data_IF_234359946119
#
_entry.id   IF_234359946119
#
_cell.length_a   1.000
_cell.length_b   1.000
_cell.length_c   1.000
_cell.angle_alpha   90.00
_cell.angle_beta   90.00
_cell.angle_gamma   90.00
#
_symmetry.space_group_name_H-M   'P 1'
#
loop_
_entity.id
_entity.type
_entity.pdbx_description
1 polymer ?
#
# COMPACT_ATOMS: atom_id res chain seq x y z
N UNK A 1 0.64 -33.47 48.61
CA UNK A 1 1.62 -33.52 47.25
C UNK A 1 1.37 -33.27 45.93
N UNK A 2 0.93 -31.94 46.35
CA UNK A 2 0.32 -31.50 44.56
C UNK A 2 1.15 -31.58 43.66
N UNK A 3 1.07 -32.02 42.70
CA UNK A 3 1.52 -32.62 41.22
C UNK A 3 1.92 -30.98 40.56
N UNK A 4 3.06 -30.93 40.34
CA UNK A 4 3.10 -29.42 39.15
C UNK A 4 3.08 -30.38 37.83
N UNK A 5 2.34 -29.58 37.14
CA UNK A 5 2.13 -29.99 35.30
C UNK A 5 3.20 -30.27 34.99
N UNK A 6 4.10 -30.65 34.19
CA UNK A 6 5.01 -31.26 33.73
C UNK A 6 4.63 -30.53 32.15
N UNK A 7 5.25 -29.14 32.03
CA UNK A 7 5.11 -28.36 30.91
C UNK A 7 6.06 -29.60 30.29
N UNK A 8 5.61 -29.86 28.85
CA UNK A 8 6.41 -30.84 27.70
C UNK A 8 7.25 -29.41 27.12
N UNK A 9 8.50 -29.52 27.23
CA UNK A 9 9.33 -28.23 26.34
C UNK A 9 8.52 -28.77 25.04
N UNK A 10 8.21 -27.50 24.66
CA UNK A 10 7.68 -26.52 23.16
C UNK A 10 8.28 -27.20 21.81
N UNK A 11 8.26 -28.23 21.25
CA UNK A 11 8.99 -28.69 19.95
C UNK A 11 9.53 -27.55 19.14
N UNK A 12 10.43 -27.30 18.62
CA UNK A 12 10.71 -26.93 17.67
C UNK A 12 10.17 -27.20 16.35
N UNK A 13 9.32 -26.44 15.91
CA UNK A 13 9.15 -26.94 15.05
C UNK A 13 7.81 -25.35 13.81
N UNK A 14 7.45 -25.81 13.21
CA UNK A 14 6.56 -24.83 11.89
C UNK A 14 4.89 -25.22 12.20
N UNK A 15 4.31 -24.58 12.70
CA UNK A 15 2.83 -24.75 13.23
C UNK A 15 1.73 -23.58 11.81
N UNK A 16 0.97 -24.03 11.43
CA UNK A 16 0.11 -23.53 10.58
C UNK A 16 -1.56 -23.01 11.35
N UNK A 17 -1.47 -21.83 11.45
CA UNK A 17 -2.76 -21.40 12.58
C UNK A 17 -3.79 -21.03 11.80
N UNK A 18 -5.30 -21.96 11.63
CA UNK A 18 -5.95 -21.36 11.10
C UNK A 18 -7.48 -21.22 12.14
N UNK A 19 -7.20 -21.18 12.99
CA UNK A 19 -8.70 -20.95 13.83
C UNK A 19 -8.54 -19.34 14.80
N UNK A 20 -9.68 -18.79 15.25
CA UNK A 20 -9.67 -17.53 15.00
C UNK A 20 -9.18 -17.47 16.68
N UNK A 21 -9.92 -18.34 17.52
CA UNK A 21 -8.77 -18.21 19.30
C UNK A 21 -7.47 -18.60 18.85
N UNK A 22 -7.02 -19.26 18.02
CA UNK A 22 -5.15 -18.97 18.46
C UNK A 22 -4.92 -17.94 17.64
N UNK A 23 -5.59 -17.03 16.63
CA UNK A 23 -4.68 -16.10 16.44
C UNK A 23 -4.94 -14.70 17.05
N UNK A 24 -6.05 -14.82 18.16
CA UNK A 24 -5.90 -14.11 19.15
C UNK A 24 -5.43 -14.35 20.56
N UNK A 25 -3.90 -15.22 20.83
CA UNK A 25 -3.42 -16.08 21.48
C UNK A 25 -2.56 -14.58 21.79
N UNK A 26 -2.73 -13.38 23.23
CA UNK A 26 -1.97 -12.43 23.83
C UNK A 26 -0.83 -12.75 23.76
N UNK A 27 -0.14 -13.97 24.01
CA UNK A 27 1.19 -13.97 23.83
C UNK A 27 1.95 -13.88 22.41
N UNK A 28 1.09 -14.49 21.01
CA UNK A 28 0.72 -14.78 20.10
C UNK A 28 1.30 -13.50 19.81
N UNK A 29 0.09 -12.16 19.97
CA UNK A 29 -0.12 -11.39 19.64
C UNK A 29 1.45 -10.26 19.52
N UNK A 30 1.60 -10.30 21.37
CA UNK A 30 2.59 -9.49 21.27
C UNK A 30 4.03 -9.84 20.81
N UNK A 31 4.81 -11.50 20.69
CA UNK A 31 5.59 -11.61 19.67
C UNK A 31 5.62 -11.18 18.64
N UNK A 32 4.32 -10.92 17.69
CA UNK A 32 3.97 -10.54 16.42
C UNK A 32 4.89 -9.01 16.61
N UNK A 33 4.15 -8.42 17.60
CA UNK A 33 4.22 -6.64 17.47
C UNK A 33 5.99 -6.58 17.81
N UNK A 34 6.55 -7.35 18.50
CA UNK A 34 7.91 -7.31 18.71
C UNK A 34 8.55 -7.62 17.16
N UNK A 35 8.21 -8.54 16.49
CA UNK A 35 9.01 -9.10 15.40
C UNK A 35 8.40 -7.81 14.31
N UNK A 36 7.54 -7.33 14.29
CA UNK A 36 7.29 -6.24 13.58
C UNK A 36 8.25 -5.13 13.45
N UNK A 37 8.12 -4.57 15.22
CA UNK A 37 8.93 -3.33 15.30
C UNK A 37 10.65 -3.69 15.10
N UNK A 38 10.79 -4.18 14.99
CA UNK A 38 12.14 -4.95 14.62
C UNK A 38 12.69 -4.60 13.24
N UNK A 39 11.30 -4.62 12.29
CA UNK A 39 11.32 -4.86 10.62
C UNK A 39 11.88 -3.27 10.42
N UNK A 40 12.64 -3.07 9.53
CA UNK A 40 12.88 -1.90 8.58
C UNK A 40 11.50 -1.60 7.65
N UNK A 41 11.20 -2.58 7.67
CA UNK A 41 10.17 -2.96 6.38
C UNK A 41 8.85 -1.67 5.97
N UNK A 42 8.45 -0.97 4.82
CA UNK A 42 7.66 -0.30 5.13
C UNK A 42 6.16 -0.64 5.07
N UNK A 43 5.90 -1.88 4.90
CA UNK A 43 4.76 -2.61 4.61
C UNK A 43 4.43 -3.62 5.84
N UNK A 44 5.28 -2.99 6.77
CA UNK A 44 5.07 -3.74 8.31
C UNK A 44 3.58 -3.59 8.66
N UNK A 45 2.96 -2.06 8.26
CA UNK A 45 1.38 -2.03 8.43
C UNK A 45 0.51 -3.29 8.16
N UNK A 46 0.85 -3.65 6.78
CA UNK A 46 -0.12 -4.78 6.06
C UNK A 46 0.63 -6.29 6.53
N UNK A 47 1.31 -6.34 7.90
CA UNK A 47 1.58 -7.40 8.33
C UNK A 47 1.23 -7.77 9.87
N UNK A 48 0.73 -6.27 10.42
CA UNK A 48 0.41 -6.30 11.81
C UNK A 48 -0.85 -7.06 11.95
N UNK A 49 -1.14 -7.33 13.22
CA UNK A 49 -2.45 -8.47 13.22
C UNK A 49 -3.55 -7.43 13.07
N UNK A 50 -3.98 -6.10 13.42
CA UNK A 50 -4.85 -5.63 13.02
C UNK A 50 -5.51 -5.67 11.79
N UNK A 51 -4.37 -5.78 10.66
CA UNK A 51 -4.90 -5.57 9.83
C UNK A 51 -4.56 -6.95 9.02
N UNK A 52 -3.98 -8.26 9.63
CA UNK A 52 -4.48 -9.74 9.68
C UNK A 52 -5.89 -9.69 9.46
N UNK A 53 -6.54 -8.88 10.76
CA UNK A 53 -8.19 -9.42 11.06
C UNK A 53 -8.78 -8.79 10.09
N UNK A 54 -8.47 -7.71 10.14
CA UNK A 54 -9.23 -6.78 8.73
C UNK A 54 -9.01 -7.31 7.27
N UNK A 55 -8.14 -7.78 7.03
CA UNK A 55 -7.89 -8.64 5.78
C UNK A 55 -8.46 -9.91 5.88
N UNK A 56 -8.60 -10.88 6.62
CA UNK A 56 -9.56 -11.93 7.10
C UNK A 56 -11.16 -11.84 7.06
N UNK A 57 -11.31 -10.70 7.72
CA UNK A 57 -12.84 -10.44 8.27
C UNK A 57 -13.28 -9.92 6.64
N UNK A 58 -12.70 -9.43 5.66
CA UNK A 58 -12.72 -8.91 4.53
C UNK A 58 -13.89 -7.83 4.96
N UNK A 59 -14.62 -6.92 5.30
CA UNK A 59 -15.75 -6.10 5.80
C UNK A 59 -15.97 -5.67 4.67
N UNK A 60 -17.64 -6.08 4.31
CA UNK A 60 -18.95 -5.44 3.37
C UNK A 60 -18.58 -6.83 1.69
N UNK A 61 -18.06 -7.83 2.33
CA UNK A 61 -17.78 -9.32 1.37
C UNK A 61 -17.81 -10.51 2.18
N UNK A 62 -17.18 -11.46 1.51
CA UNK A 62 -17.14 -13.20 2.24
C UNK A 62 -16.00 -13.03 3.29
N UNK A 63 -15.87 -13.13 4.33
CA UNK A 63 -15.06 -13.68 4.82
C UNK A 63 -13.96 -14.70 3.96
N UNK A 64 -12.52 -14.16 4.16
CA UNK A 64 -11.40 -15.39 3.46
C UNK A 64 -10.77 -16.00 4.30
N UNK A 65 -10.53 -17.78 3.62
CA UNK A 65 -9.91 -18.08 4.37
C UNK A 65 -8.18 -17.58 4.56
N UNK A 66 -7.67 -17.72 6.17
CA UNK A 66 -7.04 -17.16 6.42
C UNK A 66 -5.88 -18.03 7.03
N UNK A 67 -4.56 -17.79 7.31
CA UNK A 67 -3.74 -18.57 8.62
C UNK A 67 -2.57 -17.31 8.93
N UNK A 68 -1.86 -18.00 10.04
CA UNK A 68 -0.52 -17.77 10.46
C UNK A 68 0.47 -18.61 10.60
N UNK A 69 1.13 -18.65 9.99
CA UNK A 69 2.33 -19.68 9.99
C UNK A 69 2.98 -19.25 11.20
N UNK A 70 3.37 -19.80 11.87
CA UNK A 70 4.23 -19.86 13.04
C UNK A 70 5.51 -20.31 12.71
N UNK A 71 6.93 -19.97 12.97
CA UNK A 71 7.78 -21.20 13.02
C UNK A 71 8.37 -20.95 14.92
N UNK A 72 8.55 -21.93 15.77
CA UNK A 72 9.10 -22.23 17.21
C UNK A 72 10.62 -22.54 17.05
N UNK A 73 11.14 -21.77 17.61
CA UNK A 73 12.85 -21.92 17.73
C UNK A 73 13.10 -23.13 19.11
N UNK A 74 14.48 -23.19 19.51
CA UNK A 74 14.50 -24.20 20.46
C UNK A 74 14.46 -23.41 21.97
N UNK A 75 13.41 -23.94 22.64
CA UNK A 75 12.46 -23.80 23.66
C UNK A 75 11.18 -23.06 23.16
N UNK A 76 10.25 -23.20 21.92
CA UNK A 76 9.45 -22.83 22.14
C UNK A 76 8.80 -21.42 21.77
N UNK A 77 10.02 -20.57 21.56
CA UNK A 77 9.77 -18.86 21.30
C UNK A 77 9.42 -18.89 20.09
N UNK A 78 8.53 -18.10 19.99
CA UNK A 78 7.99 -17.53 18.38
C UNK A 78 9.22 -16.67 17.90
N UNK A 79 9.58 -17.52 16.09
CA UNK A 79 10.32 -16.31 15.68
C UNK A 79 10.56 -16.01 14.35
N UNK A 80 9.63 -16.81 13.73
CA UNK A 80 8.73 -16.44 12.39
C UNK A 80 7.96 -16.31 12.54
N UNK A 81 6.68 -15.24 11.44
CA UNK A 81 5.79 -15.01 11.09
C UNK A 81 5.02 -14.80 10.11
N UNK A 82 4.36 -15.45 9.31
CA UNK A 82 3.90 -15.47 7.97
C UNK A 82 2.18 -15.03 8.05
N UNK A 83 2.27 -14.21 8.13
CA UNK A 83 0.19 -13.84 8.21
C UNK A 83 -0.03 -14.22 6.71
N UNK A 84 -1.17 -15.04 5.98
CA UNK A 84 -1.92 -14.93 4.86
C UNK A 84 -3.36 -15.28 5.01
N UNK A 85 -3.87 -14.77 3.45
CA UNK A 85 -4.77 -14.93 3.07
C UNK A 85 -5.37 -15.05 2.16
N UNK A 86 -6.32 -16.33 1.58
CA UNK A 86 -6.92 -16.56 0.02
C UNK A 86 -7.81 -16.13 -0.72
N UNK A 87 -7.22 -15.26 -1.71
CA UNK A 87 -8.27 -14.71 -2.37
C UNK A 87 -7.86 -14.61 -3.75
N UNK A 88 -8.68 -13.97 -5.07
CA UNK A 88 -7.87 -14.54 -5.81
C UNK A 88 -7.38 -12.81 -6.80
N UNK A 89 -6.13 -13.59 -7.35
CA UNK A 89 -5.18 -12.22 -7.85
C UNK A 89 -5.71 -12.27 -9.54
N UNK A 90 -5.11 -11.36 -9.79
CA UNK A 90 -5.56 -10.88 -10.85
C UNK A 90 -4.41 -10.58 -12.05
N UNK A 91 -4.73 -11.49 -13.37
CA UNK A 91 -3.33 -10.73 -13.95
C UNK A 91 -4.37 -10.39 -15.34
N UNK A 92 -4.34 -9.04 -15.99
CA UNK A 92 -4.56 -8.72 -16.99
C UNK A 92 -3.80 -7.94 -18.21
N UNK A 93 -4.35 -8.74 -19.10
CA UNK A 93 -3.94 -8.42 -20.57
C UNK A 93 -4.68 -6.53 -20.71
N UNK A 94 -3.22 -6.16 -20.92
CA UNK A 94 -3.68 -4.70 -20.86
C UNK A 94 -3.14 -3.75 -22.14
N UNK A 95 -3.76 -3.41 -22.99
CA UNK A 95 -3.57 -2.59 -24.36
C UNK A 95 -3.73 -0.86 -24.50
N UNK A 96 -2.76 -0.36 -24.31
CA UNK A 96 -3.00 1.16 -23.70
C UNK A 96 -4.18 1.36 -22.42
N UNK A 97 -4.93 2.11 -23.20
CA UNK A 97 -6.13 2.29 -21.94
C UNK A 97 -7.01 1.19 -21.90
N UNK A 98 -7.24 0.16 -22.63
CA UNK A 98 -7.99 -1.32 -22.58
C UNK A 98 -7.65 -2.34 -21.74
N UNK A 99 -8.46 -2.91 -20.86
CA UNK A 99 -8.07 -4.08 -20.67
C UNK A 99 -8.94 -5.33 -21.52
N UNK A 100 -7.87 -5.83 -22.59
CA UNK A 100 -8.75 -6.95 -23.63
C UNK A 100 -9.27 -8.11 -22.35
N UNK A 101 -8.37 -8.97 -21.31
CA UNK A 101 -8.55 -10.38 -20.52
C UNK A 101 -8.40 -9.91 -19.02
N UNK A 102 -9.09 -10.21 -18.06
CA UNK A 102 -8.39 -10.57 -17.28
C UNK A 102 -9.05 -11.85 -16.75
N UNK A 103 -7.44 -12.78 -16.29
CA UNK A 103 -7.03 -14.11 -15.50
C UNK A 103 -7.70 -13.58 -14.26
N UNK A 104 -8.65 -14.76 -13.26
CA UNK A 104 -8.66 -14.31 -12.21
C UNK A 104 -7.92 -16.05 -11.73
N UNK A 105 -6.57 -15.81 -11.10
CA UNK A 105 -6.18 -16.85 -10.15
C UNK A 105 -6.09 -17.04 -8.54
N UNK A 106 -7.01 -18.46 -8.31
CA UNK A 106 -6.71 -18.34 -6.33
C UNK A 106 -5.33 -18.39 -6.06
N UNK A 107 -4.76 -17.19 -5.49
CA UNK A 107 -3.85 -16.63 -4.82
C UNK A 107 -3.73 -17.18 -3.02
N UNK A 108 -2.82 -17.81 -2.79
CA UNK A 108 -2.52 -17.21 -1.20
C UNK A 108 -1.36 -16.37 -1.05
N UNK A 109 -1.98 -15.35 -0.70
CA UNK A 109 -1.69 -13.77 -0.48
C UNK A 109 -1.04 -13.90 0.79
N UNK A 110 0.65 -13.44 0.70
CA UNK A 110 1.31 -13.05 2.10
C UNK A 110 0.84 -11.71 2.22
N UNK A 111 0.66 -11.66 3.88
CA UNK A 111 0.46 -10.08 4.24
C UNK A 111 2.14 -9.53 3.75
N UNK A 112 2.31 -8.45 3.22
CA UNK A 112 3.41 -7.37 3.39
C UNK A 112 4.19 -7.93 2.18
N UNK A 113 5.72 -7.94 2.43
CA UNK A 113 6.58 -8.10 1.60
C UNK A 113 7.59 -8.87 1.96
N UNK A 114 7.46 -9.79 3.23
CA UNK A 114 8.90 -10.57 3.78
C UNK A 114 8.04 -11.63 5.19
N UNK A 115 9.29 -12.59 5.34
CA UNK A 115 8.62 -13.46 5.98
C UNK A 115 8.93 -12.85 7.35
N UNK A 116 8.67 -12.22 8.32
CA UNK A 116 8.90 -12.07 9.77
C UNK A 116 9.54 -12.67 10.01
N UNK A 117 10.95 -12.64 10.68
CA UNK A 117 11.77 -12.82 11.47
C UNK A 117 12.84 -14.31 11.18
N UNK A 118 12.60 -14.18 9.79
CA UNK A 118 13.36 -15.41 8.88
C UNK A 118 14.51 -14.43 8.25
N UNK A 119 15.70 -14.77 7.97
CA UNK A 119 17.01 -13.94 8.31
C UNK A 119 17.48 -14.57 6.81
N UNK A 120 17.91 -15.78 6.23
CA UNK A 120 18.37 -16.72 5.62
C UNK A 120 17.58 -17.23 4.62
N UNK A 121 17.93 -18.05 3.92
CA UNK A 121 17.62 -18.67 2.95
C UNK A 121 16.69 -20.16 2.95
N UNK A 122 17.59 -20.89 4.10
CA UNK A 122 17.23 -21.70 4.61
C UNK A 122 15.43 -21.63 5.62
N UNK A 123 15.57 -20.90 6.53
CA UNK A 123 14.19 -20.09 6.64
C UNK A 123 13.52 -19.84 5.82
N UNK A 124 13.53 -19.29 5.19
CA UNK A 124 12.61 -18.97 4.32
C UNK A 124 12.38 -20.32 3.41
N UNK A 125 12.88 -21.24 3.33
CA UNK A 125 12.49 -21.83 2.28
C UNK A 125 11.90 -23.05 3.10
N UNK A 126 11.91 -23.03 4.31
CA UNK A 126 10.91 -24.07 5.67
C UNK A 126 9.82 -23.27 5.45
N UNK A 127 9.54 -21.94 6.07
CA UNK A 127 8.36 -21.46 5.89
C UNK A 127 7.06 -21.33 4.49
N UNK A 128 8.44 -21.04 3.24
CA UNK A 128 7.83 -21.37 1.97
C UNK A 128 7.36 -22.97 1.66
N UNK A 129 7.46 -23.84 2.88
CA UNK A 129 6.77 -25.24 2.46
C UNK A 129 5.49 -25.54 3.40
N UNK A 130 5.62 -24.73 4.33
CA UNK A 130 4.49 -24.55 4.85
C UNK A 130 3.51 -23.39 4.32
N UNK A 131 3.92 -22.50 3.94
CA UNK A 131 3.20 -21.66 2.95
C UNK A 131 2.54 -22.66 1.69
N UNK A 132 3.23 -23.50 1.13
CA UNK A 132 2.88 -24.39 -0.07
C UNK A 132 1.90 -25.21 0.24
N UNK A 133 2.28 -25.73 1.39
CA UNK A 133 0.76 -26.83 1.83
C UNK A 133 -0.18 -26.84 2.36
N UNK A 134 -0.58 -25.34 3.13
CA UNK A 134 -1.41 -24.66 3.27
C UNK A 134 -2.01 -24.09 2.11
N UNK A 135 -1.66 -23.37 1.09
CA UNK A 135 -1.83 -23.10 -0.09
C UNK A 135 -1.99 -23.95 -1.45
N UNK A 136 -2.41 -25.46 -0.93
CA UNK A 136 -1.82 -26.44 -2.19
C UNK A 136 -3.47 -26.43 -3.13
N UNK A 137 -4.80 -25.73 -2.66
CA UNK A 137 -5.22 -25.36 -3.23
C UNK A 137 -5.66 -24.43 -4.57
N UNK A 138 -4.35 -23.26 -4.30
CA UNK A 138 -4.19 -22.06 -5.11
C UNK A 138 -2.94 -22.65 -6.46
N UNK A 139 -3.44 -21.51 -7.01
CA UNK A 139 -2.80 -21.34 -8.25
C UNK A 139 -1.03 -20.80 -8.51
N UNK A 140 -1.22 -19.68 -7.09
CA UNK A 140 -0.02 -19.10 -7.28
C UNK A 140 -0.33 -18.46 -5.46
N UNK A 141 1.55 -18.24 -5.05
CA UNK A 141 1.71 -17.37 -3.94
C UNK A 141 1.90 -16.02 -4.24
N UNK A 142 1.21 -15.07 -3.81
CA UNK A 142 1.32 -13.69 -4.30
C UNK A 142 1.86 -12.64 -2.89
N UNK A 143 3.27 -12.06 -3.62
CA UNK A 143 3.95 -11.22 -2.31
C UNK A 143 3.53 -9.84 -3.05
N UNK A 144 2.62 -8.74 -2.55
CA UNK A 144 2.16 -7.89 -3.10
C UNK A 144 2.92 -6.83 -3.32
N UNK A 145 4.00 -6.54 -2.63
CA UNK A 145 5.01 -5.40 -2.96
C UNK A 145 6.60 -5.91 -2.72
N UNK A 146 7.48 -6.24 -3.32
CA UNK A 146 8.96 -7.03 -2.70
C UNK A 146 9.67 -5.83 -3.46
N UNK A 147 10.33 -5.17 -2.46
CA UNK A 147 11.15 -4.11 -2.73
C UNK A 147 12.32 -4.55 -3.87
N UNK A 148 12.69 -4.29 -4.52
CA UNK A 148 13.69 -5.18 -5.99
C UNK A 148 15.01 -5.21 -4.99
N UNK A 149 15.90 -4.73 -4.56
CA UNK A 149 16.62 -4.93 -3.84
C UNK A 149 16.74 -5.62 -2.74
N UNK A 150 15.89 -6.25 -2.09
CA UNK A 150 15.26 -7.03 -0.74
C UNK A 150 15.77 -8.51 -0.49
N UNK A 151 15.95 -8.93 0.82
CA UNK A 151 16.31 -10.25 0.37
C UNK A 151 15.24 -11.28 0.30
N UNK A 152 13.76 -10.75 0.13
CA UNK A 152 13.08 -11.34 -0.82
C UNK A 152 12.60 -11.55 -1.65
N UNK A 153 13.19 -10.64 -2.48
CA UNK A 153 13.47 -10.54 -3.83
C UNK A 153 14.76 -11.69 -4.41
N UNK A 154 15.84 -11.50 -4.17
CA UNK A 154 17.17 -12.39 -4.52
C UNK A 154 16.60 -13.57 -3.75
N UNK A 155 16.18 -14.32 -2.78
CA UNK A 155 15.50 -15.68 -2.60
C UNK A 155 14.89 -15.79 -3.35
N UNK A 156 13.51 -15.10 -3.59
CA UNK A 156 12.79 -15.52 -5.03
C UNK A 156 13.11 -16.05 -6.43
N UNK A 157 14.04 -15.41 -6.98
CA UNK A 157 14.72 -15.57 -8.02
C UNK A 157 15.77 -16.53 -7.70
N UNK A 158 16.78 -17.09 -6.79
CA UNK A 158 17.50 -17.85 -7.10
C UNK A 158 17.25 -19.45 -6.00
N UNK A 159 16.44 -19.05 -5.12
CA UNK A 159 16.39 -20.24 -4.18
C UNK A 159 16.03 -21.79 -5.03
N UNK A 160 16.19 -22.70 -5.15
CA UNK A 160 16.35 -24.15 -5.32
C UNK A 160 14.87 -24.92 -5.06
N UNK A 161 14.20 -24.35 -4.09
CA UNK A 161 12.84 -24.65 -3.51
C UNK A 161 12.05 -23.66 -4.41
N UNK A 162 12.26 -22.85 -4.36
CA UNK A 162 10.78 -21.68 -5.38
C UNK A 162 11.23 -22.41 -6.55
N UNK A 163 12.38 -22.34 -7.09
CA UNK A 163 12.41 -22.92 -8.64
C UNK A 163 12.04 -24.38 -9.00
N UNK A 164 12.34 -25.16 -8.21
CA UNK A 164 11.99 -26.53 -8.61
C UNK A 164 9.86 -26.64 -8.54
N UNK A 165 9.41 -26.26 -7.51
CA UNK A 165 8.04 -25.79 -7.62
C UNK A 165 6.99 -24.34 -8.64
N UNK A 166 8.02 -23.82 -8.56
CA UNK A 166 7.07 -22.43 -8.77
C UNK A 166 7.70 -21.90 -10.11
N UNK A 167 7.33 -20.82 -10.84
CA UNK A 167 7.47 -19.37 -11.25
C UNK A 167 7.78 -18.53 -11.26
N UNK A 168 8.38 -17.76 -10.96
CA UNK A 168 8.87 -16.51 -10.27
C UNK A 168 8.13 -15.52 -11.43
N UNK A 169 7.47 -14.57 -11.10
CA UNK A 169 6.67 -13.74 -12.32
C UNK A 169 6.66 -12.27 -11.24
N UNK A 170 6.66 -11.59 -12.50
CA UNK A 170 6.92 -10.01 -11.63
C UNK A 170 5.90 -9.08 -12.85
N UNK A 171 4.70 -9.19 -12.80
CA UNK A 171 3.87 -8.72 -13.54
C UNK A 171 3.99 -7.31 -14.11
N UNK A 172 4.69 -6.47 -13.02
CA UNK A 172 4.97 -5.03 -13.24
C UNK A 172 5.80 -4.18 -14.13
N UNK A 173 5.24 -3.16 -14.98
CA UNK A 173 6.77 -3.08 -15.60
C UNK A 173 7.75 -1.85 -14.60
N UNK A 174 8.85 -1.81 -14.84
CA UNK A 174 10.03 -1.23 -14.22
C UNK A 174 9.89 0.30 -13.78
N UNK A 175 8.74 1.09 -14.55
CA UNK A 175 8.59 2.13 -15.10
C UNK A 175 7.56 2.69 -13.82
N UNK A 176 6.71 1.50 -13.68
CA UNK A 176 5.40 1.70 -12.61
C UNK A 176 5.68 1.45 -10.62
N UNK A 177 6.90 0.43 -10.96
CA UNK A 177 6.58 -0.37 -9.88
C UNK A 177 7.55 0.38 -8.40
N UNK A 178 8.05 2.14 -8.79
CA UNK A 178 8.46 2.65 -7.75
C UNK A 178 7.87 3.29 -6.68
N UNK A 179 8.24 3.29 -5.57
CA UNK A 179 6.94 3.38 -4.21
C UNK A 179 7.92 4.86 -3.66
N UNK A 180 7.20 5.67 -3.43
CA UNK A 180 7.52 6.82 -3.28
C UNK A 180 7.09 6.98 -1.60
N UNK A 181 7.84 7.59 -0.64
CA UNK A 181 7.74 7.66 0.79
C UNK A 181 9.01 9.04 1.52
N UNK A 182 7.97 9.59 2.65
CA UNK A 182 9.05 10.57 2.92
C UNK A 182 9.43 9.68 4.71
N UNK A 183 10.22 9.34 4.97
CA UNK A 183 10.98 9.19 6.09
C UNK A 183 10.83 10.76 7.02
N UNK A 184 10.01 10.49 8.30
CA UNK A 184 9.70 11.69 9.21
C UNK A 184 10.64 11.80 10.25
N UNK A 185 11.54 13.13 10.28
CA UNK A 185 12.36 13.92 10.97
C UNK A 185 11.41 13.61 12.43
N UNK A 186 11.37 14.09 13.94
CA UNK A 186 10.96 13.83 15.25
C UNK A 186 9.63 14.93 15.12
N UNK A 187 9.97 15.97 14.42
CA UNK A 187 8.64 17.10 14.83
C UNK A 187 8.61 17.81 12.90
N UNK A 188 7.34 18.14 13.39
CA UNK A 188 7.07 19.32 11.98
C UNK A 188 8.60 20.44 11.42
N UNK A 189 8.56 21.00 12.57
CA UNK A 189 9.41 22.54 12.50
C UNK A 189 11.15 21.23 12.33
N UNK A 190 11.30 20.46 12.52
CA UNK A 190 12.75 19.93 11.91
C UNK A 190 12.22 19.50 10.21
N UNK A 191 11.01 18.69 10.28
CA UNK A 191 10.44 18.89 8.39
C UNK A 191 10.87 20.05 7.94
N UNK A 192 10.10 20.92 8.21
CA UNK A 192 9.99 22.02 7.49
C UNK A 192 11.72 22.95 7.07
N UNK A 193 12.12 22.52 8.30
CA UNK A 193 13.56 23.27 8.44
C UNK A 193 14.45 22.49 7.27
N UNK A 194 14.20 21.13 7.42
CA UNK A 194 15.11 19.99 6.49
C UNK A 194 14.60 20.43 4.67
N UNK A 195 13.63 20.80 4.13
CA UNK A 195 13.12 21.18 3.01
C UNK A 195 14.11 22.79 2.55
N UNK A 196 14.18 22.47 1.13
CA UNK A 196 15.10 23.62 0.32
C UNK A 196 14.05 24.59 0.14
N UNK A 197 14.66 26.06 0.13
CA UNK A 197 13.80 27.50 0.70
C UNK A 197 12.68 27.10 -0.57
N UNK A 198 12.70 26.84 -1.78
CA UNK A 198 11.71 27.19 -2.50
C UNK A 198 10.58 26.36 -2.41
N UNK A 199 10.67 25.39 -1.81
CA UNK A 199 9.56 24.14 -1.62
C UNK A 199 8.88 24.87 -0.20
N UNK A 200 9.87 24.81 1.03
CA UNK A 200 9.27 25.65 2.22
C UNK A 200 8.58 26.88 1.90
N UNK A 201 8.72 27.96 1.33
CA UNK A 201 8.32 28.98 1.20
C UNK A 201 6.97 28.97 0.14
N UNK A 202 7.03 28.15 -0.58
CA UNK A 202 5.78 27.28 -1.95
C UNK A 202 4.75 26.75 -0.62
N UNK A 203 5.05 25.86 0.51
CA UNK A 203 4.01 25.12 0.78
C UNK A 203 3.13 26.53 2.19
N UNK A 204 4.05 27.53 2.43
CA UNK A 204 3.92 28.21 3.24
C UNK A 204 2.98 29.49 2.47
N UNK A 205 3.33 29.76 1.33
CA UNK A 205 2.74 30.87 0.05
C UNK A 205 1.31 30.59 0.32
N UNK A 206 1.24 28.76 -0.27
CA UNK A 206 -0.09 28.06 -0.32
C UNK A 206 -1.26 28.17 0.58
N UNK A 207 -0.80 28.09 1.65
CA UNK A 207 -1.46 28.38 3.17
C UNK A 207 -1.83 29.78 3.03
N UNK A 208 -1.05 30.67 3.12
CA UNK A 208 -1.62 32.27 3.12
C UNK A 208 -2.53 32.65 2.27
N UNK A 209 -2.32 31.76 1.10
CA UNK A 209 -3.22 32.84 0.17
C UNK A 209 -4.67 32.05 0.46
N UNK A 210 -4.72 31.01 0.77
CA UNK A 210 -6.02 30.57 1.50
C UNK A 210 -6.58 31.77 2.42
N UNK A 211 -5.61 32.42 3.48
CA UNK A 211 -6.06 32.93 4.72
C UNK A 211 -6.42 34.20 3.76
N UNK A 212 -5.67 34.78 2.91
CA UNK A 212 -5.41 35.95 2.29
C UNK A 212 -7.27 36.15 1.11
N UNK A 213 -7.61 35.13 0.37
CA UNK A 213 -8.73 34.87 -0.20
C UNK A 213 -9.83 34.66 1.13
N UNK A 214 -9.97 35.07 2.32
CA UNK A 214 -10.74 34.68 3.46
C UNK A 214 -11.41 33.18 3.00
N UNK A 215 -10.55 32.06 2.60
CA UNK A 215 -10.83 31.05 3.22
C UNK A 215 -10.16 30.31 3.66
N UNK A 216 -9.61 30.68 4.99
CA UNK A 216 -9.28 29.50 5.81
C UNK A 216 -9.08 28.16 5.65
N UNK A 217 -8.01 27.51 5.68
CA UNK A 217 -7.66 26.06 5.20
C UNK A 217 -8.10 25.56 6.88
N UNK A 218 -8.98 24.72 6.66
CA UNK A 218 -9.25 23.60 8.44
C UNK A 218 -9.45 22.13 8.02
N UNK A 219 -8.13 21.77 8.84
CA UNK A 219 -8.35 20.27 8.32
C UNK A 219 -8.64 19.90 9.52
N UNK A 220 -9.75 18.81 8.63
CA UNK A 220 -10.42 17.75 9.81
C UNK A 220 -10.14 16.53 9.64
N UNK A 221 -9.57 15.70 10.79
CA UNK A 221 -8.87 14.25 11.10
C UNK A 221 -10.78 13.14 11.12
N UNK A 222 -10.63 12.31 10.88
CA UNK A 222 -11.63 11.06 11.02
C UNK A 222 -10.94 10.14 11.44
N UNK A 223 -11.41 9.27 12.46
CA UNK A 223 -10.80 8.18 13.56
C UNK A 223 -11.89 7.37 13.85
N UNK A 224 -12.69 7.87 13.79
CA UNK A 224 -13.49 6.30 14.88
C UNK A 224 -14.81 6.12 13.42
N UNK A 225 -15.45 4.75 14.13
CA UNK A 225 -15.81 4.26 13.12
C UNK A 225 -17.36 5.38 13.18
N UNK A 226 -17.97 5.77 14.31
CA UNK A 226 -18.83 6.81 14.08
C UNK A 226 -18.85 7.84 12.99
N UNK A 227 -17.59 8.49 12.26
CA UNK A 227 -17.44 9.27 11.63
C UNK A 227 -17.53 8.59 10.24
N UNK A 228 -17.23 8.05 10.00
CA UNK A 228 -17.03 6.92 8.70
C UNK A 228 -18.24 7.41 7.68
N UNK A 229 -19.69 7.57 8.08
CA UNK A 229 -20.66 7.72 7.03
C UNK A 229 -20.48 9.15 6.69
N UNK A 230 -20.45 10.31 7.78
CA UNK A 230 -19.95 11.79 7.21
C UNK A 230 -18.67 12.00 6.48
N UNK A 231 -17.54 11.39 6.83
CA UNK A 231 -16.47 11.19 5.63
C UNK A 231 -17.05 10.39 4.47
N UNK A 232 -17.44 10.16 4.40
CA UNK A 232 -17.52 9.26 3.45
C UNK A 232 -18.48 10.11 2.13
N UNK A 233 -19.67 10.72 2.75
CA UNK A 233 -20.37 11.54 2.16
C UNK A 233 -19.76 12.60 1.46
N UNK A 234 -18.97 13.46 2.42
CA UNK A 234 -18.05 14.26 1.89
C UNK A 234 -17.02 14.35 1.01
N UNK A 235 -16.02 12.99 1.21
CA UNK A 235 -15.39 12.49 0.40
C UNK A 235 -15.64 11.83 -1.24
N UNK A 236 -17.03 11.50 -0.65
CA UNK A 236 -17.34 10.98 -2.61
C UNK A 236 -17.99 12.52 -3.00
N UNK A 237 -18.66 13.53 -2.65
CA UNK A 237 -18.70 14.23 -2.83
C UNK A 237 -18.07 15.23 -3.66
N UNK A 238 -16.45 15.15 -2.80
CA UNK A 238 -15.25 15.87 -3.75
C UNK A 238 -14.83 15.23 -5.10
N UNK A 239 -15.06 14.14 -5.01
CA UNK A 239 -14.12 12.89 -5.63
C UNK A 239 -14.83 13.24 -6.79
N UNK A 240 -16.65 13.48 -7.06
CA UNK A 240 -17.63 13.55 -8.03
C UNK A 240 -17.27 15.16 -8.48
N UNK A 241 -16.62 15.85 -8.51
CA UNK A 241 -15.68 17.22 -8.77
C UNK A 241 -14.21 16.89 -9.22
N UNK A 242 -13.42 15.98 -8.49
CA UNK A 242 -12.45 15.94 -8.95
C UNK A 242 -11.80 15.41 -10.42
N UNK A 243 -10.73 15.80 -11.21
CA UNK A 243 -10.24 15.49 -12.59
C UNK A 243 -10.63 14.36 -12.86
N UNK A 244 -10.04 13.29 -11.74
CA UNK A 244 -9.79 12.06 -11.81
C UNK A 244 -11.48 11.42 -12.43
N UNK A 245 -12.53 11.66 -11.64
CA UNK A 245 -13.81 11.47 -12.75
C UNK A 245 -13.73 11.88 -13.69
N UNK A 246 -13.22 12.75 -14.18
CA UNK A 246 -13.07 12.95 -15.65
C UNK A 246 -12.76 12.14 -16.87
N UNK A 247 -11.59 11.48 -15.94
CA UNK A 247 -10.87 10.32 -16.76
C UNK A 247 -11.42 8.74 -16.12
N UNK A 248 -12.52 8.90 -15.20
CA UNK A 248 -13.16 7.55 -15.16
C UNK A 248 -12.63 6.71 -14.02
N UNK A 249 -11.59 7.50 -13.42
CA UNK A 249 -10.77 7.22 -12.03
C UNK A 249 -11.87 7.65 -10.91
N UNK A 250 -12.51 6.54 -9.74
CA UNK A 250 -13.02 6.62 -8.78
C UNK A 250 -12.76 6.14 -7.59
N UNK A 251 -12.25 6.50 -7.12
CA UNK A 251 -11.69 5.91 -5.43
C UNK A 251 -12.81 5.32 -4.13
N UNK A 252 -13.67 5.57 -4.75
CA UNK A 252 -14.59 5.02 -4.28
C UNK A 252 -15.75 3.91 -4.62
N UNK A 253 -15.30 3.43 -5.83
CA UNK A 253 -16.16 2.28 -6.34
C UNK A 253 -17.34 1.82 -5.52
N UNK A 254 -18.57 1.91 -6.71
CA UNK A 254 -20.09 1.33 -6.06
C UNK A 254 -20.01 -0.03 -5.68
N UNK A 255 -19.44 -0.54 -6.16
CA UNK A 255 -19.23 -2.25 -5.93
C UNK A 255 -18.94 -2.64 -4.92
N UNK A 256 -17.90 -1.97 -4.10
CA UNK A 256 -17.27 -1.87 -2.51
C UNK A 256 -17.84 -1.73 -1.53
N UNK A 257 -18.09 -2.15 -0.63
CA UNK A 257 -18.90 -1.82 0.86
C UNK A 257 -17.67 -0.86 1.65
N UNK A 258 -17.81 0.78 0.96
CA UNK A 258 -16.96 1.32 1.91
C UNK A 258 -16.88 1.60 3.50
N UNK A 259 -18.11 1.64 3.63
CA UNK A 259 -19.30 1.89 5.03
C UNK A 259 -18.12 1.08 5.84
N UNK A 260 -18.49 -0.60 5.25
CA UNK A 260 -18.22 -1.27 6.04
C UNK A 260 -16.94 -1.73 6.55
N UNK A 261 -16.20 -1.28 5.37
CA UNK A 261 -14.54 -1.52 5.21
C UNK A 261 -14.18 -0.68 6.42
N UNK A 262 -13.66 0.65 6.05
CA UNK A 262 -13.54 1.81 7.10
C UNK A 262 -13.83 2.11 8.16
N UNK A 263 -15.41 1.63 8.50
CA UNK A 263 -15.84 0.79 9.70
C UNK A 263 -14.74 0.26 10.46
N UNK A 264 -14.69 -0.80 10.30
CA UNK A 264 -14.02 -2.29 10.34
C UNK A 264 -12.27 -1.69 10.63
N UNK A 265 -11.84 -0.76 10.12
CA UNK A 265 -10.18 -0.27 9.79
C UNK A 265 -10.46 0.63 11.11
N UNK A 266 -11.57 1.70 11.96
CA UNK A 266 -11.65 2.37 12.79
C UNK A 266 -11.60 1.59 13.91
N UNK A 267 -12.55 0.73 14.02
CA UNK A 267 -12.34 -0.44 15.20
C UNK A 267 -11.43 -0.64 15.63
N UNK A 268 -10.89 -1.10 14.59
CA UNK A 268 -9.06 -1.76 15.03
C UNK A 268 -7.81 -0.98 14.69
N UNK A 269 -8.29 0.47 15.25
CA UNK A 269 -7.35 1.30 14.78
C UNK A 269 -6.57 2.30 14.03
N UNK A 270 -6.56 1.25 12.52
CA UNK A 270 -6.24 1.79 11.36
C UNK A 270 -6.39 2.86 10.66
N UNK A 271 -7.73 3.01 10.63
CA UNK A 271 -8.66 4.27 10.20
C UNK A 271 -7.76 5.43 11.06
N UNK A 272 -7.64 6.70 9.49
CA UNK A 272 -6.73 7.86 9.60
C UNK A 272 -7.02 8.21 8.30
N UNK A 273 -8.60 9.31 8.03
CA UNK A 273 -8.64 10.22 7.05
C UNK A 273 -8.75 11.44 7.21
N UNK A 274 -8.68 12.04 6.03
CA UNK A 274 -8.95 13.57 6.39
C UNK A 274 -9.62 14.51 5.01
N UNK A 275 -10.28 15.70 5.66
CA UNK A 275 -11.25 16.77 4.60
C UNK A 275 -10.47 17.79 4.90
N UNK A 276 -9.58 18.82 3.90
CA UNK A 276 -9.79 19.88 3.87
C UNK A 276 -10.67 20.83 3.31
N UNK A 277 -10.99 21.55 4.65
CA UNK A 277 -12.15 22.92 4.23
C UNK A 277 -11.13 24.21 4.13
N UNK A 278 -11.74 24.56 3.14
CA UNK A 278 -11.91 25.96 2.19
C UNK A 278 -12.71 27.34 2.84
N UNK A 279 -12.47 27.93 3.41
CA UNK A 279 -13.97 28.70 4.07
C UNK A 279 -15.02 28.43 4.43
N UNK A 280 -14.86 26.78 5.11
CA UNK A 280 -16.07 26.30 5.18
C UNK A 280 -16.20 25.11 4.44
N UNK A 281 -16.11 25.49 2.99
CA UNK A 281 -16.23 24.32 1.89
C UNK A 281 -14.92 22.77 1.77
N UNK A 282 -15.76 22.03 1.40
CA UNK A 282 -15.15 21.04 1.56
C UNK A 282 -14.48 21.21 0.31
N UNK A 283 -12.73 20.60 0.34
CA UNK A 283 -11.96 21.44 -0.69
C UNK A 283 -11.40 20.28 -1.28
N UNK A 284 -10.92 19.47 -0.52
CA UNK A 284 -9.84 17.96 -0.39
C UNK A 284 -10.15 17.14 0.30
N UNK A 285 -9.59 16.22 -0.23
CA UNK A 285 -9.89 14.67 0.97
C UNK A 285 -8.60 13.66 0.76
N UNK A 286 -8.43 12.68 1.58
CA UNK A 286 -7.14 12.02 2.01
C UNK A 286 -7.80 10.67 2.70
N UNK A 287 -7.51 9.40 1.78
CA UNK A 287 -7.63 8.53 2.73
C UNK A 287 -6.53 7.62 3.12
N UNK A 288 -6.41 7.34 4.52
CA UNK A 288 -5.17 6.46 4.74
C UNK A 288 -5.90 5.37 5.38
N UNK A 289 -4.14 4.96 6.04
CA UNK A 289 -4.20 3.73 7.04
C UNK A 289 -2.65 3.60 7.61
N UNK A 290 -3.14 3.65 9.08
CA UNK A 290 -2.10 3.81 9.97
C UNK A 290 -1.77 2.37 11.10
N UNK A 291 -0.88 2.29 10.69
CA UNK A 291 -0.25 0.70 11.88
C UNK A 291 1.11 1.33 11.77
N UNK A 292 1.79 0.58 13.26
CA UNK A 292 3.23 0.09 13.50
C UNK A 292 4.10 1.58 12.98
N UNK A 293 3.71 2.99 13.18
CA UNK A 293 4.18 3.80 12.75
C UNK A 293 4.44 4.98 11.91
N UNK A 294 3.56 3.95 10.87
CA UNK A 294 3.60 4.44 9.17
C UNK A 294 2.14 4.81 8.74
N UNK A 295 1.47 5.97 8.44
CA UNK A 295 1.06 6.48 7.88
C UNK A 295 0.97 6.17 6.28
N UNK A 296 0.16 5.02 5.55
CA UNK A 296 -0.24 4.99 3.86
C UNK A 296 -0.93 5.63 3.32
N UNK A 297 -0.87 6.77 2.51
CA UNK A 297 -1.61 7.55 2.04
C UNK A 297 -2.35 6.53 0.54
N UNK A 298 -3.34 6.54 0.51
CA UNK A 298 -4.28 5.15 -0.13
C UNK A 298 -4.81 5.97 -1.13
N UNK A 299 -5.35 7.10 -1.12
CA UNK A 299 -6.19 7.90 -2.23
C UNK A 299 -6.12 9.05 -1.67
N UNK A 300 -6.24 10.36 -2.68
CA UNK A 300 -6.93 11.60 -2.72
C UNK A 300 -7.20 12.46 -4.12
N UNK A 301 -8.28 13.20 -3.66
CA UNK A 301 -8.46 13.67 -4.88
C UNK A 301 -9.19 15.34 -4.06
N UNK A 302 -9.43 16.50 -5.12
CA UNK A 302 -9.59 17.80 -4.71
C UNK A 302 -10.37 18.69 -5.26
N UNK A 303 -11.61 19.19 -5.54
CA UNK A 303 -12.32 19.93 -6.19
C UNK A 303 -11.68 20.59 -7.31
N UNK A 304 -12.14 20.09 -8.24
CA UNK A 304 -11.32 21.00 -9.31
C UNK A 304 -11.63 22.59 -9.81
N UNK A 305 -12.65 22.83 -9.44
CA UNK A 305 -13.51 24.09 -9.64
C UNK A 305 -12.58 25.12 -8.24
N UNK A 306 -11.83 24.50 -6.89
CA UNK A 306 -10.73 25.52 -5.87
C UNK A 306 -9.16 25.03 -6.68
N UNK A 307 -9.07 24.86 -7.74
CA UNK A 307 -7.68 24.20 -8.28
C UNK A 307 -6.41 25.76 -7.82
N UNK A 308 -7.47 26.40 -8.26
CA UNK A 308 -6.27 28.21 -8.26
C UNK A 308 -5.77 27.95 -6.78
N UNK A 309 -6.22 26.94 -5.56
CA UNK A 309 -6.23 27.53 -4.12
C UNK A 309 -5.22 26.25 -3.81
N UNK A 310 -4.97 25.55 -5.00
CA UNK A 310 -3.83 24.19 -4.51
C UNK A 310 -4.22 23.45 -3.54
N UNK A 311 -5.59 22.71 -3.05
CA UNK A 311 -6.11 22.10 -2.15
C UNK A 311 -5.39 21.50 -1.91
N UNK A 312 -5.10 20.06 -2.78
CA UNK A 312 -4.16 18.84 -2.80
C UNK A 312 -3.07 18.69 -2.11
N UNK A 313 -2.23 20.20 -2.39
CA UNK A 313 -0.82 20.67 -1.74
C UNK A 313 -1.24 21.11 -0.47
N UNK A 314 -1.85 21.84 -0.19
CA UNK A 314 -2.20 22.09 1.66
C UNK A 314 -2.86 20.85 2.35
N UNK A 315 -3.73 20.29 1.12
CA UNK A 315 -4.20 19.05 2.13
C UNK A 315 -3.35 18.36 3.13
N UNK A 316 -2.29 17.72 1.93
CA UNK A 316 -0.97 17.12 2.57
C UNK A 316 0.08 17.35 3.36
N UNK A 317 0.22 18.86 2.70
CA UNK A 317 1.26 19.32 3.97
C UNK A 317 0.73 19.75 5.67
N UNK A 318 -0.76 20.04 5.53
CA UNK A 318 -1.34 20.15 6.65
C UNK A 318 -1.47 18.84 7.64
N UNK A 319 -1.55 17.58 6.49
CA UNK A 319 -1.41 16.21 7.33
C UNK A 319 0.15 16.10 7.56
N UNK A 320 0.94 16.32 7.11
CA UNK A 320 2.22 16.01 7.56
C UNK A 320 2.21 17.01 9.15
N UNK A 321 1.18 17.57 8.77
CA UNK A 321 1.29 18.95 10.93
C UNK A 321 0.93 18.14 11.32
N UNK A 322 -0.31 17.76 11.12
CA UNK A 322 -0.89 16.86 11.82
C UNK A 322 -0.49 15.02 12.50
N UNK A 323 0.79 14.47 11.57
CA UNK A 323 1.19 13.22 11.71
C UNK A 323 2.65 13.36 12.67
N UNK A 324 2.77 14.42 12.73
CA UNK A 324 4.26 15.04 13.08
C UNK A 324 4.24 15.94 14.68
N UNK A 325 2.67 16.34 14.95
CA UNK A 325 2.22 16.94 15.93
C UNK A 325 1.39 16.54 16.92
N UNK A 326 1.32 15.43 16.79
CA UNK A 326 0.86 14.38 17.88
C UNK A 326 1.37 13.62 19.07
N UNK A 327 0.71 13.14 20.39
CA UNK A 327 1.51 13.09 21.10
C UNK A 327 2.34 11.58 20.81
N UNK A 328 2.02 10.60 19.66
CA UNK A 328 2.99 9.65 19.38
C UNK A 328 3.23 9.99 17.82
N UNK A 329 4.23 11.00 17.30
CA UNK A 329 4.38 11.12 15.88
C UNK A 329 4.82 9.81 15.34
N UNK A 330 4.41 10.04 14.42
CA UNK A 330 4.69 8.78 13.10
C UNK A 330 6.01 9.15 12.50
N UNK A 331 6.62 8.05 12.30
CA UNK A 331 8.23 7.50 11.41
C UNK A 331 8.29 8.08 10.35
N UNK A 332 6.77 7.49 9.44
CA UNK A 332 6.59 7.09 8.15
C UNK A 332 5.45 8.27 7.79
N UNK A 333 5.90 7.98 6.37
CA UNK A 333 4.28 8.23 5.29
C UNK A 333 4.88 7.59 3.74
N UNK A 334 3.99 6.48 3.48
CA UNK A 334 4.08 5.86 2.29
C UNK A 334 2.50 6.58 1.40
N UNK A 335 3.13 6.87 0.23
CA UNK A 335 2.19 7.41 -1.29
C UNK A 335 2.26 6.35 -1.80
N UNK A 336 3.03 5.09 -2.00
CA UNK A 336 2.50 3.55 -2.62
C UNK A 336 3.17 3.88 -3.78
N UNK A 337 3.06 2.93 -5.07
CA UNK A 337 3.06 3.00 -6.48
C UNK A 337 2.92 4.24 -7.12
N UNK A 338 3.58 4.50 -8.11
CA UNK A 338 3.28 5.36 -9.07
C UNK A 338 4.29 6.70 -9.11
N UNK A 339 4.88 6.96 -9.85
CA UNK A 339 6.01 8.43 -10.08
C UNK A 339 5.28 9.58 -10.65
N UNK A 340 4.83 10.57 -9.67
CA UNK A 340 4.07 11.62 -10.10
C UNK A 340 5.00 12.75 -9.90
N UNK A 341 4.76 13.76 -10.13
CA UNK A 341 5.27 15.28 -9.55
C UNK A 341 4.76 15.73 -8.20
N UNK A 342 3.41 15.45 -8.24
CA UNK A 342 2.88 15.87 -6.78
C UNK A 342 3.60 14.47 -5.96
N UNK A 343 3.87 13.55 -6.19
CA UNK A 343 4.98 12.65 -4.81
C UNK A 343 6.60 12.92 -5.10
N UNK A 344 6.81 13.31 -5.47
CA UNK A 344 8.30 14.18 -6.01
C UNK A 344 8.18 15.10 -4.95
N UNK A 345 7.06 15.78 -5.02
CA UNK A 345 6.61 17.26 -3.84
C UNK A 345 7.31 17.18 -2.28
N UNK A 346 6.48 15.90 -2.17
CA UNK A 346 6.90 15.41 -0.61
C UNK A 346 7.80 14.44 -0.08
N UNK A 347 7.41 13.62 -1.21
CA UNK A 347 8.64 12.51 -0.96
C UNK A 347 10.36 12.76 -0.77
N UNK A 348 11.13 12.48 0.00
CA UNK A 348 12.45 12.35 0.54
C UNK A 348 13.18 10.66 0.10
N UNK A 349 11.99 9.95 -0.03
CA UNK A 349 12.90 8.66 -0.16
C UNK A 349 12.06 7.84 -1.75
N UNK A 350 12.82 7.23 -2.33
CA UNK A 350 12.00 6.49 -3.51
C UNK A 350 12.75 4.81 -3.67
N UNK A 351 11.95 3.79 -4.17
CA UNK A 351 12.73 2.67 -4.11
C UNK A 351 11.85 2.11 -5.00
N UNK A 352 12.61 0.92 -6.00
CA UNK A 352 12.03 0.22 -6.54
C UNK A 352 11.18 -1.33 -6.10
N UNK A 353 9.76 -1.06 -6.29
CA UNK A 353 9.40 -2.49 -5.67
C UNK A 353 8.34 -3.26 -6.87
N UNK A 354 8.22 -4.09 -6.81
CA UNK A 354 7.62 -5.52 -7.49
C UNK A 354 6.21 -6.50 -6.94
N UNK A 355 4.88 -5.89 -7.33
CA UNK A 355 4.56 -7.22 -6.95
C UNK A 355 5.12 -8.89 -7.64
N UNK A 356 5.02 -9.71 -6.70
CA UNK A 356 5.49 -10.77 -7.10
C UNK A 356 4.93 -12.00 -6.92
N UNK A 357 4.95 -12.75 -8.11
CA UNK A 357 3.93 -14.21 -8.39
C UNK A 357 4.55 -15.18 -8.39
N UNK A 358 4.69 -16.29 -7.13
CA UNK A 358 4.94 -17.56 -7.55
C UNK A 358 3.77 -18.61 -8.20
N UNK A 359 3.49 -18.54 -9.21
CA UNK A 359 3.04 -19.65 -9.77
C UNK A 359 3.01 -20.61 -9.93
N UNK A 360 2.20 -22.01 -9.43
CA UNK A 360 2.97 -22.81 -9.56
C UNK A 360 3.01 -23.55 -11.02
N UNK A 361 3.95 -24.64 -11.03
CA UNK A 361 4.39 -25.12 -12.37
C UNK A 361 3.45 -26.23 -12.52
N UNK A 362 2.39 -25.76 -13.77
CA UNK A 362 1.67 -26.56 -14.26
C UNK A 362 1.36 -26.32 -15.72
N UNK A 363 0.96 -27.10 -16.55
CA UNK A 363 1.05 -26.89 -17.35
C UNK A 363 -0.21 -24.93 -18.48
N UNK A 364 -0.77 -25.39 -17.29
CA UNK A 364 -1.84 -24.42 -17.50
C UNK A 364 -1.02 -23.06 -17.33
N UNK A 365 -0.31 -22.86 -16.05
CA UNK A 365 0.04 -21.53 -15.61
C UNK A 365 1.07 -21.25 -16.44
N UNK A 366 2.30 -22.27 -16.81
CA UNK A 366 3.06 -21.61 -18.03
C UNK A 366 2.47 -21.50 -18.92
N UNK A 367 1.37 -21.95 -19.65
CA UNK A 367 1.10 -21.07 -20.84
C UNK A 367 0.61 -19.86 -20.52
N UNK A 368 -0.04 -19.64 -19.84
CA UNK A 368 -0.82 -18.01 -19.29
C UNK A 368 0.29 -17.26 -18.93
N UNK A 369 1.43 -17.73 -18.30
CA UNK A 369 2.39 -16.73 -18.01
C UNK A 369 3.62 -16.44 -19.26
N UNK A 370 3.45 -17.46 -20.07
CA UNK A 370 4.31 -17.22 -21.55
C UNK A 370 3.35 -16.47 -22.30
N UNK A 371 1.93 -16.27 -21.87
CA UNK A 371 1.11 -15.91 -23.11
C UNK A 371 1.31 -14.42 -23.13
N UNK A 372 0.98 -14.65 -21.51
CA UNK A 372 1.06 -12.84 -20.60
C UNK A 372 1.87 -11.76 -20.97
N UNK A 373 3.53 -12.64 -20.31
CA UNK A 373 4.67 -12.40 -20.95
C UNK A 373 5.36 -12.00 -22.53
N UNK A 374 4.77 -12.87 -23.81
CA UNK A 374 5.00 -12.40 -24.81
C UNK A 374 3.71 -11.30 -25.42
N UNK A 375 2.40 -11.13 -24.67
CA UNK A 375 1.50 -9.81 -25.10
C UNK A 375 2.17 -8.98 -24.41
N UNK A 376 2.66 -8.52 -23.65
CA UNK A 376 3.54 -7.19 -22.60
C UNK A 376 4.36 -7.09 -23.70
N UNK A 377 5.48 -8.04 -24.38
CA UNK A 377 6.80 -7.66 -24.98
C UNK A 377 5.84 -6.85 -26.60
N UNK A 378 5.21 -7.23 -26.69
CA UNK A 378 4.39 -6.74 -27.98
C UNK A 378 3.85 -5.55 -27.71
N UNK A 379 3.05 -5.92 -26.52
CA UNK A 379 2.40 -4.57 -26.35
C UNK A 379 3.35 -3.09 -26.09
N UNK A 380 4.56 -3.21 -25.42
CA UNK A 380 5.58 -2.54 -25.12
C UNK A 380 6.06 -1.67 -26.45
N UNK A 381 6.69 -2.73 -27.22
CA UNK A 381 7.29 -2.74 -28.77
C UNK A 381 6.17 -1.97 -29.78
N UNK A 382 4.84 -2.04 -29.74
CA UNK A 382 3.83 -1.60 -30.55
C UNK A 382 4.12 0.02 -29.61
N UNK A 383 4.18 -0.06 -28.63
CA UNK A 383 4.10 1.50 -27.82
C UNK A 383 5.35 2.65 -28.35
N UNK A 384 6.33 1.84 -28.37
CA UNK A 384 7.90 1.78 -28.63
C UNK A 384 7.80 2.52 -30.42
N UNK A 385 7.21 1.96 -31.29
CA UNK A 385 6.73 1.86 -32.45
C UNK A 385 6.03 3.38 -32.61
N UNK A 386 5.33 3.55 -31.73
CA UNK A 386 4.09 4.32 -32.29
C UNK A 386 4.61 5.92 -31.38
N UNK A 387 5.54 5.91 -30.72
CA UNK A 387 6.33 6.98 -30.20
C UNK A 387 7.58 7.44 -31.02
N UNK A 388 8.21 6.25 -31.71
CA UNK A 388 8.97 7.03 -33.12
C UNK A 388 8.48 7.46 -34.06
N UNK A 389 7.54 7.18 -34.43
CA UNK A 389 6.84 7.43 -35.84
C UNK A 389 5.21 8.65 -35.74
N UNK A 390 5.12 8.82 -34.52
CA UNK A 390 4.30 9.99 -33.82
C UNK A 390 4.32 11.32 -34.69
N UNK A 391 3.74 12.01 -35.63
CA UNK A 391 4.00 13.27 -36.16
C UNK A 391 4.38 14.19 -35.06
N UNK A 392 4.79 15.18 -35.71
CA UNK A 392 6.09 16.64 -35.11
C UNK A 392 4.87 17.23 -34.03
N UNK A 393 3.63 17.22 -34.60
CA UNK A 393 2.14 18.45 -34.37
C UNK A 393 1.81 17.61 -32.52
N UNK A 394 1.73 16.59 -32.32
CA UNK A 394 1.47 16.38 -31.46
C UNK A 394 2.91 15.80 -30.14
N UNK A 395 3.91 15.65 -30.64
CA UNK A 395 5.01 16.27 -29.41
C UNK A 395 4.67 17.58 -28.46
N UNK A 396 4.21 18.78 -29.44
CA UNK A 396 4.28 20.16 -29.06
C UNK A 396 3.07 20.24 -28.00
N UNK A 397 2.34 19.10 -27.58
CA UNK A 397 0.97 19.15 -26.57
C UNK A 397 1.72 18.30 -25.71
N UNK A 398 2.65 18.64 -24.84
CA UNK A 398 3.12 18.69 -23.44
C UNK A 398 1.86 18.77 -22.77
N UNK A 399 0.92 17.61 -21.91
CA UNK A 399 0.21 18.24 -20.98
C UNK A 399 0.21 19.47 -20.46
N UNK A 400 -0.36 20.39 -20.20
CA UNK A 400 -0.37 21.74 -20.35
C UNK A 400 0.14 21.44 -18.28
N UNK A 401 1.59 22.58 -17.97
CA UNK A 401 1.73 22.40 -16.95
C UNK A 401 0.44 22.40 -15.76
N UNK A 402 0.22 21.47 -15.07
CA UNK A 402 -1.09 21.88 -13.85
C UNK A 402 -1.24 23.98 -13.77
N UNK A 403 -2.38 24.04 -13.89
CA UNK A 403 -2.47 25.73 -14.52
C UNK A 403 -1.80 25.96 -12.57
N UNK A 404 -0.86 26.87 -12.44
CA UNK A 404 -0.24 27.68 -11.54
C UNK A 404 1.10 28.63 -11.83
N UNK A 405 1.54 28.86 -12.91
CA UNK A 405 2.90 29.77 -12.82
C UNK A 405 1.94 31.25 -13.79
N UNK A 406 1.63 32.16 -12.95
CA UNK A 406 1.28 33.01 -13.62
C UNK A 406 2.59 34.07 -14.42
N UNK A 407 2.59 34.78 -15.71
CA UNK A 407 3.60 34.64 -16.82
C UNK A 407 4.42 36.02 -15.32
N UNK A 408 5.62 36.09 -15.74
CA UNK A 408 6.34 37.18 -14.96
C UNK A 408 6.29 38.15 -15.75
N UNK A 409 5.29 39.38 -14.77
CA UNK A 409 5.44 40.45 -15.03
C UNK A 409 6.55 41.23 -15.33
N UNK A 410 7.77 41.67 -16.42
CA UNK A 410 8.83 42.37 -16.59
C UNK A 410 8.24 44.24 -15.70
N UNK A 411 8.51 44.18 -14.57
CA UNK A 411 9.23 45.65 -14.18
C UNK A 411 9.65 45.65 -12.74
#
# INVERSE_FOLDING_TARGET
MAMTPVVEPANAGIETLTSPQRFADAALIRRWHELLSASPNLDRTFQSPEWFEHARANPGARPLDAAVIVRRGRGGAVDAIVPLVKDYDALAFVAGPRTLHTFKLKSAMVLGSQFMGAEDEASYDELLGAVDQWASDCACITLPSVPDESFMRRWAETSRAVKQRFIMYAPFDPGTGKIFCTDFPATFDLYNSGLDKKRRDNFKRKVRVLDKQGKPGKLRRFESAGEVPEFLRVARGIAGKSWQSGIGVDPFPRDVDWQAKLSDQAERGLFRDYILECGGEPAAFGVGVVAEGIFHYRATGFDSSMSALSPGTVLTYLIFGDLLGGAQPLQKMSFGFGDTPYKRLFCNRDFAASRVMLLRKTPANELLWRSHAAFRTLVTRAKELYLRYRPSEDKAQKPAPAAGTPPESSE
#
